data_IF_857011338427
#
_entry.id   IF_857011338427
#
_cell.length_a   1.000
_cell.length_b   1.000
_cell.length_c   1.000
_cell.angle_alpha   90.00
_cell.angle_beta   90.00
_cell.angle_gamma   90.00
#
_symmetry.space_group_name_H-M   'P 1'
#
loop_
_entity.id
_entity.type
_entity.pdbx_description
1 polymer ?
#
# COMPACT_ATOMS: atom_id res chain seq x y z
N UNK A 1 20.70 10.18 -35.80
CA UNK A 1 20.41 9.00 -35.73
C UNK A 1 20.67 8.49 -34.14
N UNK A 2 19.82 8.40 -33.68
CA UNK A 2 19.64 8.21 -32.06
C UNK A 2 20.31 7.07 -31.45
N UNK A 3 21.68 7.25 -30.66
CA UNK A 3 22.13 5.83 -30.59
C UNK A 3 21.34 5.06 -29.21
N UNK A 4 21.07 4.31 -29.86
CA UNK A 4 20.48 2.93 -28.49
C UNK A 4 21.27 2.66 -27.54
N UNK A 5 21.48 3.77 -26.18
CA UNK A 5 21.82 3.40 -25.34
C UNK A 5 20.55 2.58 -24.33
N UNK A 6 21.16 1.20 -24.81
CA UNK A 6 20.28 -0.27 -24.13
C UNK A 6 20.53 -0.51 -22.54
N UNK A 7 20.55 1.10 -21.81
CA UNK A 7 21.01 0.71 -20.44
C UNK A 7 20.17 1.75 -19.71
N UNK A 8 19.03 2.15 -20.43
CA UNK A 8 18.18 3.13 -19.85
C UNK A 8 17.54 2.32 -19.11
N UNK A 9 17.07 2.61 -17.64
CA UNK A 9 16.19 1.95 -16.79
C UNK A 9 14.81 2.38 -17.53
N UNK A 10 14.24 3.19 -18.39
CA UNK A 10 13.29 3.41 -19.12
C UNK A 10 13.18 2.80 -20.37
N UNK A 11 11.58 2.39 -20.53
CA UNK A 11 11.59 2.09 -21.82
C UNK A 11 11.19 2.93 -22.66
N UNK A 12 10.75 3.89 -21.89
CA UNK A 12 10.76 5.41 -22.53
C UNK A 12 9.99 6.38 -21.46
N UNK A 13 11.36 6.93 -21.67
CA UNK A 13 11.57 7.92 -20.20
C UNK A 13 10.43 9.36 -20.66
N UNK A 14 10.04 9.56 -21.69
CA UNK A 14 9.26 11.19 -21.83
C UNK A 14 8.30 10.68 -21.38
N UNK A 15 7.68 9.37 -22.13
CA UNK A 15 6.20 8.92 -21.38
C UNK A 15 6.21 8.43 -19.92
N UNK A 16 7.28 7.98 -19.73
CA UNK A 16 7.09 7.52 -18.28
C UNK A 16 6.72 9.37 -17.16
N UNK A 17 7.85 9.99 -17.56
CA UNK A 17 7.42 11.29 -16.76
C UNK A 17 6.31 11.91 -16.77
N UNK A 18 5.58 11.84 -18.05
CA UNK A 18 4.38 12.51 -18.63
C UNK A 18 3.11 11.98 -17.79
N UNK A 19 3.27 10.40 -17.90
CA UNK A 19 1.89 9.51 -16.61
C UNK A 19 2.55 9.79 -15.74
N UNK A 20 3.78 9.76 -14.85
CA UNK A 20 3.89 10.23 -13.58
C UNK A 20 3.49 11.89 -13.15
N UNK A 21 3.32 12.39 -13.89
CA UNK A 21 2.88 13.60 -13.98
C UNK A 21 1.41 13.48 -13.46
N UNK A 22 0.61 13.15 -14.77
CA UNK A 22 -0.60 12.97 -14.49
C UNK A 22 -0.89 12.10 -13.69
N UNK A 23 -0.46 11.21 -13.31
CA UNK A 23 -1.08 10.39 -12.16
C UNK A 23 -0.62 11.14 -10.88
N UNK A 24 0.18 11.60 -10.59
CA UNK A 24 0.20 12.81 -9.13
C UNK A 24 -0.53 13.56 -9.27
N UNK A 25 -1.17 14.21 -10.14
CA UNK A 25 -2.41 15.37 -9.93
C UNK A 25 -4.23 13.94 -9.53
N UNK A 26 -4.00 13.41 -10.99
CA UNK A 26 -5.60 12.72 -11.01
C UNK A 26 -5.53 11.14 -9.90
N UNK A 27 -4.60 10.33 -9.43
CA UNK A 27 -4.91 9.27 -8.99
C UNK A 27 -5.66 9.27 -7.85
N UNK A 28 -6.69 8.70 -7.41
CA UNK A 28 -7.29 9.04 -6.04
C UNK A 28 -7.23 7.26 -5.35
N UNK A 29 -7.01 6.62 -4.28
CA UNK A 29 -7.10 5.41 -3.74
C UNK A 29 -7.86 5.85 -2.42
N UNK A 30 -9.02 5.24 -2.79
CA UNK A 30 -9.84 4.44 -1.46
C UNK A 30 -9.54 3.50 -0.69
N UNK A 31 -9.48 3.74 0.14
CA UNK A 31 -8.90 3.28 1.44
C UNK A 31 -9.86 2.68 2.32
N UNK A 32 -10.14 0.86 2.62
CA UNK A 32 -11.40 0.57 3.31
C UNK A 32 -11.09 1.03 4.82
N UNK A 33 -12.41 1.82 5.63
CA UNK A 33 -12.06 2.58 6.60
C UNK A 33 -11.92 1.46 7.74
N UNK A 34 -10.77 1.27 8.61
CA UNK A 34 -10.72 0.49 9.61
C UNK A 34 -11.45 0.51 10.80
N UNK A 35 -12.18 0.01 11.08
CA UNK A 35 -13.32 0.16 11.90
C UNK A 35 -11.75 -0.12 13.92
N UNK A 36 -12.17 1.17 14.61
CA UNK A 36 -11.19 1.25 15.39
C UNK A 36 -11.34 0.22 16.85
N UNK A 37 -12.88 -0.46 16.59
CA UNK A 37 -13.20 -1.44 18.14
C UNK A 37 -12.93 -2.48 17.28
N UNK A 38 -12.48 -3.10 15.88
CA UNK A 38 -12.25 -4.27 15.00
C UNK A 38 -11.48 -5.46 15.84
N UNK A 39 -11.31 -6.45 16.38
CA UNK A 39 -10.64 -7.71 17.04
C UNK A 39 -9.43 -7.27 16.29
N UNK A 40 -9.30 -7.11 14.69
CA UNK A 40 -7.96 -6.84 14.22
C UNK A 40 -7.29 -5.62 13.78
N UNK A 41 -8.04 -4.56 14.48
CA UNK A 41 -7.43 -3.00 14.52
C UNK A 41 -6.15 -3.08 14.17
N UNK A 42 -5.46 -3.82 15.11
CA UNK A 42 -3.75 -3.82 15.20
C UNK A 42 -3.36 -4.26 13.69
N UNK A 43 -4.04 -4.88 12.68
CA UNK A 43 -3.96 -5.30 10.84
C UNK A 43 -4.09 -4.16 10.81
N UNK A 44 -5.33 -3.61 10.56
CA UNK A 44 -5.87 -2.31 9.53
C UNK A 44 -5.59 -0.95 10.20
N UNK A 45 -5.02 -0.97 10.89
CA UNK A 45 -4.58 0.30 11.10
C UNK A 45 -3.31 1.10 11.19
N UNK A 46 -2.85 2.04 10.76
CA UNK A 46 -1.23 2.62 10.54
C UNK A 46 -0.49 2.11 12.18
N UNK A 47 0.51 1.71 12.10
CA UNK A 47 1.20 1.61 13.27
C UNK A 47 2.27 2.88 13.15
N UNK A 48 2.14 3.21 14.80
CA UNK A 48 3.90 4.10 15.13
C UNK A 48 4.67 3.70 14.82
N UNK A 49 5.16 4.46 14.71
CA UNK A 49 6.52 4.05 14.38
C UNK A 49 7.70 3.03 14.83
N UNK A 50 7.28 2.94 16.25
CA UNK A 50 8.22 1.93 17.44
C UNK A 50 7.71 0.63 16.90
N UNK A 51 6.72 0.54 15.94
CA UNK A 51 6.39 -1.11 15.65
C UNK A 51 6.25 -1.74 14.74
N UNK A 52 6.87 -0.68 13.53
CA UNK A 52 7.21 -1.05 12.17
C UNK A 52 7.99 -2.64 12.33
N UNK A 53 7.25 -3.57 11.52
CA UNK A 53 8.44 -4.79 11.18
C UNK A 53 9.60 -4.06 10.27
N UNK A 54 10.78 -4.81 10.70
CA UNK A 54 12.06 -4.42 9.92
C UNK A 54 11.93 -5.80 8.76
N UNK A 55 12.97 -6.05 8.32
CA UNK A 55 13.44 -6.34 7.10
C UNK A 55 12.39 -6.49 5.97
N UNK A 56 11.95 -7.81 5.61
CA UNK A 56 10.92 -8.21 4.54
C UNK A 56 9.37 -7.20 4.17
N UNK A 57 9.02 -6.77 5.80
CA UNK A 57 8.15 -6.11 6.09
C UNK A 57 8.11 -4.46 5.77
N UNK A 58 9.51 -3.98 6.03
CA UNK A 58 9.90 -3.07 6.20
C UNK A 58 8.89 -1.48 4.94
N UNK A 59 8.95 -2.39 3.89
CA UNK A 59 8.17 -1.32 2.43
C UNK A 59 6.90 -1.32 2.47
N UNK A 60 5.91 -2.71 3.18
CA UNK A 60 4.69 -2.67 3.31
C UNK A 60 4.14 -1.75 4.50
N UNK A 61 4.85 -1.59 5.39
CA UNK A 61 5.09 -0.78 6.57
C UNK A 61 5.04 1.23 6.17
N UNK A 62 6.11 0.88 5.43
CA UNK A 62 6.27 2.25 5.05
C UNK A 62 4.99 2.89 4.06
N UNK A 63 5.15 2.27 3.07
CA UNK A 63 4.09 2.16 2.00
C UNK A 63 2.88 2.89 2.79
N UNK A 64 2.03 1.75 4.02
CA UNK A 64 1.10 1.74 4.11
C UNK A 64 1.08 3.45 4.91
N UNK A 65 1.77 3.52 5.57
CA UNK A 65 2.17 5.06 6.84
C UNK A 65 2.36 6.48 5.53
N UNK A 66 2.90 6.16 4.68
CA UNK A 66 2.83 7.30 3.93
C UNK A 66 1.59 7.37 3.00
N UNK A 67 1.16 6.55 2.12
CA UNK A 67 -0.25 6.09 1.55
C UNK A 67 -1.42 6.85 2.64
N UNK A 68 -1.37 6.54 3.44
CA UNK A 68 -2.45 7.35 4.42
C UNK A 68 -1.90 8.67 5.10
N UNK A 69 -0.66 9.46 4.57
CA UNK A 69 -1.01 10.94 4.77
C UNK A 69 -0.70 11.58 3.86
N UNK A 70 -1.13 10.93 2.68
CA UNK A 70 -0.77 11.48 1.54
C UNK A 70 -1.99 12.34 0.59
N UNK A 71 -1.85 12.93 -0.44
CA UNK A 71 -2.98 13.49 -1.33
C UNK A 71 -3.54 12.87 -2.19
N UNK A 72 -3.09 11.44 -2.24
CA UNK A 72 -4.42 10.42 -3.17
C UNK A 72 -5.15 9.64 -2.57
N UNK A 73 -5.66 9.97 -1.36
CA UNK A 73 -6.78 9.53 -0.67
C UNK A 73 -7.91 9.94 -1.37
N UNK A 74 -8.91 9.17 -1.06
CA UNK A 74 -10.53 9.87 -1.69
C UNK A 74 -11.09 8.92 -0.63
N UNK A 75 -12.25 9.82 0.33
CA UNK A 75 -13.12 9.06 0.67
C UNK A 75 -14.66 8.93 -0.03
N UNK A 76 -14.46 9.18 -0.84
CA UNK A 76 -15.52 8.67 -1.87
C UNK A 76 -15.18 7.52 -2.99
N UNK A 77 -15.50 6.30 -2.75
CA UNK A 77 -15.39 5.32 -3.40
C UNK A 77 -15.92 5.46 -5.04
N UNK A 78 -16.85 6.43 -5.63
CA UNK A 78 -17.32 6.03 -6.81
C UNK A 78 -15.74 6.95 -7.55
N UNK A 79 -15.36 8.22 -7.07
CA UNK A 79 -14.12 8.43 -7.38
C UNK A 79 -13.43 8.01 -7.25
N UNK A 80 -12.45 6.48 -6.96
CA UNK A 80 -11.62 5.86 -6.83
C UNK A 80 -11.01 5.03 -8.25
N UNK A 81 -9.64 5.15 -8.55
CA UNK A 81 -9.15 4.51 -9.60
C UNK A 81 -8.65 2.95 -8.80
N UNK A 82 -8.34 3.41 -7.48
CA UNK A 82 -7.77 2.13 -6.63
C UNK A 82 -8.01 2.02 -5.51
N UNK A 83 -8.50 1.05 -5.24
CA UNK A 83 -9.22 0.16 -3.53
C UNK A 83 -7.67 -0.38 -3.05
N UNK A 84 -7.73 0.31 -1.35
CA UNK A 84 -6.48 -0.50 -0.98
C UNK A 84 -6.83 -0.92 0.38
N UNK A 85 -6.61 -2.25 0.80
CA UNK A 85 -7.08 -2.88 2.07
C UNK A 85 -5.96 -2.39 2.89
N UNK A 86 -6.35 -2.22 4.30
CA UNK A 86 -4.46 -1.67 4.35
C UNK A 86 -4.37 -2.91 5.87
N UNK A 87 -4.36 -3.75 5.58
CA UNK A 87 -3.66 -5.02 6.66
C UNK A 87 -2.48 -5.22 6.26
N UNK A 88 -1.93 -5.68 7.54
CA UNK A 88 -0.30 -5.92 7.79
C UNK A 88 -0.44 -7.60 7.58
N UNK A 89 0.69 -8.07 6.94
CA UNK A 89 1.11 -9.11 6.96
C UNK A 89 1.91 -9.30 8.16
N UNK A 90 2.92 -8.94 8.44
CA UNK A 90 3.68 -9.31 9.61
C UNK A 90 2.59 -9.10 10.65
N UNK A 91 1.54 -8.34 11.04
CA UNK A 91 0.73 -8.30 11.54
C UNK A 91 -0.21 -9.35 12.20
N UNK A 92 -0.39 -10.06 11.19
CA UNK A 92 -1.08 -11.34 10.73
C UNK A 92 -0.17 -12.47 11.15
N UNK A 93 0.59 -12.11 10.52
CA UNK A 93 1.75 -13.27 11.08
C UNK A 93 2.24 -13.65 12.55
N UNK A 94 1.89 -12.56 12.95
CA UNK A 94 2.49 -12.28 14.54
C UNK A 94 1.43 -12.40 15.86
N UNK A 95 0.07 -12.36 15.16
CA UNK A 95 -1.17 -11.94 15.60
C UNK A 95 -1.36 -13.45 16.27
N UNK A 96 -1.95 -14.28 17.33
CA UNK A 96 -2.03 -15.38 17.94
C UNK A 96 -3.84 -16.01 17.42
N UNK A 97 -3.95 -15.75 17.24
CA UNK A 97 -5.53 -15.87 16.59
C UNK A 97 -5.25 -16.17 15.13
N UNK A 98 -4.09 -15.92 14.11
CA UNK A 98 -3.75 -16.13 12.91
C UNK A 98 -2.77 -17.03 12.65
N UNK A 99 -1.47 -16.65 13.53
CA UNK A 99 -0.53 -16.92 13.19
C UNK A 99 0.03 -17.31 11.38
N UNK A 100 1.21 -17.89 10.79
CA UNK A 100 1.77 -18.13 9.34
C UNK A 100 0.65 -19.55 8.54
N UNK A 101 0.12 -20.22 10.39
CA UNK A 101 -0.71 -21.30 8.86
C UNK A 101 -2.35 -21.16 9.09
N UNK A 102 -2.62 -19.81 9.72
CA UNK A 102 -4.13 -19.17 9.51
C UNK A 102 -4.53 -18.16 8.59
N UNK A 103 -3.01 -17.96 7.92
CA UNK A 103 -2.90 -16.62 7.20
C UNK A 103 -4.13 -16.65 5.66
N UNK A 104 -4.00 -17.99 5.33
CA UNK A 104 -4.55 -18.16 3.95
C UNK A 104 -6.26 -18.30 4.06
N UNK A 105 -6.53 -18.91 5.00
CA UNK A 105 -7.96 -18.72 5.55
C UNK A 105 -8.19 -17.38 5.68
N UNK A 106 -7.64 -16.63 6.86
CA UNK A 106 -8.35 -15.09 7.05
C UNK A 106 -8.09 -14.42 5.54
N UNK A 107 -7.71 -14.49 4.63
CA UNK A 107 -7.42 -13.71 3.58
C UNK A 107 -8.75 -14.25 2.07
N UNK A 108 -9.10 -15.13 2.41
CA UNK A 108 -10.23 -15.73 1.97
C UNK A 108 -11.47 -15.30 2.48
N UNK A 109 -11.72 -14.74 3.18
CA UNK A 109 -12.64 -14.06 3.79
C UNK A 109 -13.32 -12.88 3.35
#
# INVERSE_FOLDING_TARGET
>A
SKANNNHDVFHDREIFFQNYKEMKKSLKVYIYPPKKNDPFANVFLPQNKRRNPGGNYASEAYFKNVLFKSHFITENPSEADLFFLPFSIANLRHDRRVGVAGLGDFIRL
#
